data_IF_496215032087
#
_entry.id   IF_496215032087
#
_cell.length_a   1.000
_cell.length_b   1.000
_cell.length_c   1.000
_cell.angle_alpha   90.00
_cell.angle_beta   90.00
_cell.angle_gamma   90.00
#
_symmetry.space_group_name_H-M   'P 1'
#
loop_
_entity.id
_entity.type
_entity.pdbx_description
1 polymer ?
#
# COMPACT_ATOMS: atom_id res chain seq x y z
N UNK A 1 4.55 -12.56 -10.85
CA UNK A 1 5.21 -12.02 -9.50
C UNK A 1 3.79 -12.59 -8.71
N UNK A 2 4.04 -12.73 -7.75
CA UNK A 2 2.97 -13.15 -6.89
C UNK A 2 3.80 -12.43 -5.41
N UNK A 3 2.40 -12.46 -4.12
CA UNK A 3 3.00 -12.46 -2.75
C UNK A 3 4.09 -12.93 -2.08
N UNK A 4 4.57 -14.46 -2.52
CA UNK A 4 5.82 -15.18 -2.05
C UNK A 4 6.84 -14.24 -2.40
N UNK A 5 6.66 -14.13 -3.74
CA UNK A 5 8.25 -13.37 -4.86
C UNK A 5 7.79 -12.07 -5.32
N UNK A 6 8.12 -11.25 -4.96
CA UNK A 6 8.40 -10.23 -5.59
C UNK A 6 9.22 -9.83 -6.01
N UNK A 7 8.72 -9.06 -7.55
CA UNK A 7 10.00 -8.45 -8.86
C UNK A 7 11.12 -7.73 -7.74
N UNK A 8 12.54 -7.58 -8.00
CA UNK A 8 12.99 -6.53 -7.61
C UNK A 8 12.83 -5.46 -6.96
N UNK A 9 12.17 -4.78 -7.94
CA UNK A 9 11.97 -3.40 -8.13
C UNK A 9 10.74 -3.18 -6.58
N UNK A 10 10.07 -4.55 -6.71
CA UNK A 10 8.89 -3.93 -5.31
C UNK A 10 9.46 -5.26 -4.00
N UNK A 11 10.34 -5.38 -4.02
CA UNK A 11 11.28 -5.72 -2.88
C UNK A 11 12.04 -5.02 -2.59
N UNK A 12 12.87 -4.06 -3.58
CA UNK A 12 13.61 -2.78 -3.37
C UNK A 12 13.31 -1.95 -2.16
N UNK A 13 11.09 -1.61 -3.09
CA UNK A 13 10.27 -0.98 -1.96
C UNK A 13 10.02 -1.71 -0.46
N UNK A 14 9.69 -2.75 -0.70
CA UNK A 14 10.02 -3.21 0.97
C UNK A 14 10.86 -3.21 1.73
N UNK A 15 12.32 -3.00 1.42
CA UNK A 15 13.13 -3.15 2.78
C UNK A 15 13.17 -1.96 2.87
N UNK A 16 12.83 -0.84 2.17
CA UNK A 16 12.39 0.47 2.89
C UNK A 16 11.02 0.76 3.62
N UNK A 17 10.51 -0.27 3.98
CA UNK A 17 9.35 -0.13 4.97
C UNK A 17 9.84 -0.45 6.46
N UNK A 18 9.45 0.35 7.61
CA UNK A 18 10.30 -0.18 8.63
C UNK A 18 9.56 -0.94 9.20
N UNK A 19 10.07 -2.10 10.55
CA UNK A 19 9.66 -2.63 11.24
C UNK A 19 8.41 -2.50 11.92
N UNK A 20 7.32 -3.56 12.08
CA UNK A 20 6.23 -2.94 12.45
C UNK A 20 5.47 -1.60 12.10
N UNK A 21 5.85 -1.59 10.99
CA UNK A 21 5.00 -0.38 10.94
C UNK A 21 3.53 -0.46 10.05
N UNK A 22 3.11 0.39 10.40
CA UNK A 22 1.20 0.67 9.90
C UNK A 22 1.29 1.33 8.10
N UNK A 23 1.03 0.09 7.48
CA UNK A 23 1.31 1.08 5.90
C UNK A 23 0.48 1.22 4.79
N UNK A 24 0.41 2.33 4.12
CA UNK A 24 -0.56 2.25 3.25
C UNK A 24 -0.32 2.13 2.26
N UNK A 25 -0.42 1.28 1.03
CA UNK A 25 -0.13 1.27 -0.22
C UNK A 25 -0.79 1.41 -0.83
N UNK A 26 -0.38 2.74 -1.97
CA UNK A 26 -1.22 3.16 -2.96
C UNK A 26 -1.48 2.79 -4.28
N UNK A 27 -2.67 1.99 -5.08
CA UNK A 27 -2.87 1.79 -6.29
C UNK A 27 -1.66 -0.24 -6.38
N UNK A 28 -1.96 -0.65 -5.20
CA UNK A 28 -1.37 -2.00 -4.55
C UNK A 28 -1.04 -2.97 -6.30
N UNK A 29 -2.65 -3.00 -6.87
CA UNK A 29 -2.56 -3.93 -7.89
C UNK A 29 -2.33 -5.51 -7.70
N UNK A 30 -3.49 -5.68 -6.97
CA UNK A 30 -3.20 -7.26 -6.55
C UNK A 30 -3.02 -7.41 -4.44
N UNK A 31 -2.82 -6.46 -3.95
CA UNK A 31 -2.12 -6.50 -2.71
C UNK A 31 -1.11 -7.32 -2.48
N UNK A 32 -0.09 -7.38 -3.53
CA UNK A 32 1.09 -8.18 -3.19
C UNK A 32 2.00 -7.53 -1.94
N UNK A 33 2.50 -6.32 -1.82
CA UNK A 33 3.16 -6.08 -1.56
C UNK A 33 2.94 -6.44 -0.04
N UNK A 34 1.65 -5.44 0.45
CA UNK A 34 1.11 -5.60 1.90
C UNK A 34 1.40 -7.26 2.28
N UNK A 35 0.64 -8.00 1.24
CA UNK A 35 0.93 -9.46 1.89
C UNK A 35 1.83 -10.28 1.42
N UNK A 36 2.89 -9.68 1.15
CA UNK A 36 4.17 -10.18 1.07
C UNK A 36 4.77 -9.48 2.72
N UNK A 37 4.79 -8.62 3.00
CA UNK A 37 5.58 -7.60 4.13
C UNK A 37 4.29 -8.38 5.64
N UNK A 38 3.27 -8.96 5.52
CA UNK A 38 2.45 -9.43 6.44
C UNK A 38 2.78 -10.77 7.02
N UNK A 39 2.81 -11.34 5.41
CA UNK A 39 2.90 -12.53 5.70
C UNK A 39 4.58 -13.21 6.55
N UNK A 40 5.48 -12.35 6.31
CA UNK A 40 6.70 -11.92 7.15
C UNK A 40 6.73 -11.72 8.27
N UNK A 41 5.66 -11.48 9.02
CA UNK A 41 5.77 -10.66 10.45
C UNK A 41 6.49 -9.11 10.18
N UNK A 42 6.46 -8.24 9.03
CA UNK A 42 7.45 -7.14 8.56
C UNK A 42 6.30 -6.04 9.09
N UNK A 43 5.38 -6.02 9.22
CA UNK A 43 3.78 -4.73 9.28
C UNK A 43 3.31 -5.67 10.40
N UNK A 44 2.83 -4.35 10.96
CA UNK A 44 1.51 -4.63 12.15
C UNK A 44 -0.03 -4.46 11.68
N UNK A 45 0.04 -4.14 10.62
CA UNK A 45 -1.28 -3.79 9.67
C UNK A 45 -0.65 -3.00 8.02
N UNK A 46 -1.75 -2.95 7.32
CA UNK A 46 -1.97 -2.67 6.02
C UNK A 46 -3.35 -2.22 5.59
N UNK A 47 -3.48 -1.21 4.76
CA UNK A 47 -4.23 -0.82 4.18
C UNK A 47 -4.22 -1.15 2.33
N UNK A 48 -4.68 -1.54 1.31
CA UNK A 48 -4.64 -1.79 0.51
C UNK A 48 -5.70 -0.80 -0.50
N UNK A 49 -5.14 0.41 -1.19
CA UNK A 49 -5.94 1.20 -1.71
C UNK A 49 -6.09 1.07 -3.23
N UNK A 50 -7.20 1.02 -4.09
CA UNK A 50 -7.41 0.83 -5.35
C UNK A 50 -8.28 2.23 -5.67
N UNK A 51 -8.51 2.60 -6.82
CA UNK A 51 -9.67 3.24 -7.18
C UNK A 51 -10.69 2.52 -8.21
N UNK A 52 -10.46 1.22 -8.93
CA UNK A 52 -11.12 1.06 -9.74
C UNK A 52 -11.34 -0.68 -8.96
N UNK A 53 -12.86 -0.70 -9.29
CA UNK A 53 -13.55 -1.99 -8.86
C UNK A 53 -12.96 -3.26 -9.07
N UNK A 54 -12.15 -3.44 -10.14
CA UNK A 54 -11.57 -5.00 -10.90
C UNK A 54 -10.19 -5.33 -9.80
N UNK A 55 -9.25 -3.96 -9.66
CA UNK A 55 -7.96 -4.18 -8.94
C UNK A 55 -8.84 -4.47 -7.61
N UNK A 56 -9.39 -3.70 -6.95
CA UNK A 56 -10.06 -3.52 -5.49
C UNK A 56 -10.69 -5.47 -5.33
N UNK A 57 -11.70 -5.82 -6.60
CA UNK A 57 -11.53 -6.90 -6.36
C UNK A 57 -10.46 -8.07 -6.11
N UNK A 58 -9.63 -7.81 -6.94
CA UNK A 58 -8.27 -8.79 -6.97
C UNK A 58 -7.61 -8.48 -5.68
N UNK A 59 -7.41 -7.27 -4.86
CA UNK A 59 -7.16 -7.08 -4.04
C UNK A 59 -7.54 -8.27 -2.52
N UNK A 60 -9.33 -7.87 -2.28
CA UNK A 60 -9.63 -8.70 -1.72
C UNK A 60 -9.32 -9.92 -1.84
N UNK A 61 -9.58 -10.80 -2.97
CA UNK A 61 -8.85 -11.85 -3.40
C UNK A 61 -7.68 -12.11 -2.75
N UNK A 62 -7.09 -11.74 -3.52
CA UNK A 62 -6.05 -12.08 -2.45
C UNK A 62 -5.09 -12.45 -1.72
N UNK A 63 -6.16 -11.21 -0.19
CA UNK A 63 -6.03 -10.93 0.98
C UNK A 63 -6.77 -12.00 1.94
N UNK A 64 -7.87 -11.93 1.32
CA UNK A 64 -8.87 -13.61 1.95
C UNK A 64 -7.85 -14.86 1.76
N UNK A 65 -7.40 -15.60 0.55
CA UNK A 65 -6.96 -16.56 0.14
C UNK A 65 -5.68 -16.51 0.91
N UNK A 66 -4.78 -15.63 1.16
CA UNK A 66 -3.95 -15.73 2.05
C UNK A 66 -3.88 -15.24 3.95
N UNK A 67 -5.35 -15.63 4.29
CA UNK A 67 -6.06 -15.19 5.30
C UNK A 67 -5.48 -14.22 6.17
N UNK A 68 -5.57 -12.90 5.55
CA UNK A 68 -4.80 -12.07 6.35
C UNK A 68 -6.30 -10.73 6.38
N UNK A 69 -7.43 -10.96 6.72
CA UNK A 69 -8.14 -9.85 6.34
C UNK A 69 -8.30 -9.43 7.96
N UNK A 70 -7.58 -9.89 8.69
CA UNK A 70 -7.34 -9.29 10.00
C UNK A 70 -6.31 -8.46 10.45
N UNK A 71 -5.40 -8.25 8.98
CA UNK A 71 -4.13 -7.38 9.29
C UNK A 71 -4.12 -6.95 8.20
N UNK A 72 -4.90 -6.86 6.72
CA UNK A 72 -4.83 -6.01 5.62
C UNK A 72 -6.57 -5.96 5.26
N UNK A 73 -6.20 -4.38 4.84
CA UNK A 73 -7.98 -4.05 4.91
C UNK A 73 -7.65 -2.71 3.24
N UNK A 74 -8.55 -4.56 2.35
CA UNK A 74 -8.88 -3.60 0.99
C UNK A 74 -9.32 -2.37 0.59
N UNK A 75 -9.39 -1.09 0.65
CA UNK A 75 -10.26 -0.09 0.43
C UNK A 75 -10.10 0.64 -1.07
N UNK A 76 -11.36 0.61 -1.55
CA UNK A 76 -11.84 1.50 -2.92
C UNK A 76 -11.88 2.99 -2.52
N UNK A 77 -10.85 3.75 -2.80
CA UNK A 77 -10.87 5.04 -3.31
C UNK A 77 -10.00 5.65 -3.62
N UNK A 78 -10.16 7.02 -3.89
CA UNK A 78 -8.61 7.72 -4.84
C UNK A 78 -7.50 8.56 -4.03
N UNK A 79 -6.35 7.31 -4.18
CA UNK A 79 -5.27 7.86 -3.80
C UNK A 79 -5.04 7.78 -2.34
N UNK A 80 -4.83 9.08 -1.90
CA UNK A 80 -4.91 8.90 0.09
C UNK A 80 -5.85 8.79 0.37
N UNK A 81 -7.28 8.77 -0.11
CA UNK A 81 -8.62 9.31 0.41
C UNK A 81 -8.81 8.02 1.73
N UNK A 82 -8.31 6.91 1.09
CA UNK A 82 -8.80 5.45 1.57
C UNK A 82 -8.18 5.70 2.97
N UNK A 83 -7.09 6.61 3.66
CA UNK A 83 -6.98 6.63 5.01
C UNK A 83 -7.41 7.06 5.70
N UNK A 84 -8.02 6.62 7.02
CA UNK A 84 -8.76 6.96 8.50
C UNK A 84 -7.75 7.67 9.62
N UNK A 85 -7.65 8.54 10.30
CA UNK A 85 -7.49 8.65 11.12
C UNK A 85 -7.18 7.41 12.35
N UNK A 86 -7.96 6.63 12.54
CA UNK A 86 -8.26 5.12 13.54
C UNK A 86 -6.91 4.32 12.87
N UNK A 87 -6.74 4.37 11.71
CA UNK A 87 -5.92 3.75 11.28
C UNK A 87 -4.01 3.71 11.38
N UNK A 88 -4.05 4.94 12.10
CA UNK A 88 -2.63 5.20 12.19
C UNK A 88 -1.51 4.85 11.44
N UNK A 89 -1.53 5.19 10.30
CA UNK A 89 -0.28 4.65 9.08
C UNK A 89 0.87 5.87 9.33
N UNK A 90 1.84 4.94 9.69
CA UNK A 90 2.64 5.76 9.71
C UNK A 90 3.93 5.30 8.27
N UNK A 91 4.02 4.71 7.49
CA UNK A 91 4.54 4.59 6.06
C UNK A 91 3.23 4.71 4.94
N UNK A 92 3.75 5.27 3.95
CA UNK A 92 2.80 5.29 2.83
C UNK A 92 3.75 4.25 1.64
N UNK A 93 3.35 3.48 0.83
CA UNK A 93 3.97 3.12 -0.28
C UNK A 93 2.96 3.84 -1.71
N UNK A 94 3.16 4.39 -2.57
CA UNK A 94 3.33 4.45 -4.01
C UNK A 94 4.19 4.45 -5.14
N UNK A 95 4.01 2.72 -6.10
CA UNK A 95 4.82 2.52 -6.63
C UNK A 95 3.93 2.17 -8.02
N UNK A 96 5.08 2.36 -9.19
CA UNK A 96 4.90 1.64 -10.81
C UNK A 96 3.59 2.98 -10.65
N UNK A 97 3.57 4.09 -10.65
CA UNK A 97 2.79 4.98 -11.58
C UNK A 97 4.19 6.08 -11.96
N UNK A 98 3.67 7.01 -12.66
CA UNK A 98 4.77 8.40 -13.19
C UNK A 98 4.50 9.19 -11.87
N UNK A 99 5.90 9.55 -12.00
CA UNK A 99 5.98 10.84 -10.78
C UNK A 99 5.22 11.60 -10.65
N UNK A 100 4.80 12.52 -11.68
CA UNK A 100 3.49 13.62 -12.48
C UNK A 100 1.91 12.91 -11.29
N UNK A 101 1.74 11.57 -11.40
CA UNK A 101 0.70 11.39 -10.51
C UNK A 101 1.25 10.58 -9.09
N UNK A 102 1.95 10.34 -9.15
CA UNK A 102 2.32 10.55 -7.45
C UNK A 102 2.50 11.92 -6.83
N UNK A 103 3.04 13.19 -7.42
CA UNK A 103 3.03 14.42 -7.21
C UNK A 103 1.09 14.36 -6.65
N UNK A 104 0.76 13.95 -8.09
CA UNK A 104 -1.26 15.08 -7.84
C UNK A 104 -1.23 14.00 -6.62
N UNK A 105 -1.23 13.00 -6.09
CA UNK A 105 -2.22 11.90 -5.02
C UNK A 105 -1.33 13.01 -4.38
N UNK A 106 -0.21 12.54 -3.86
CA UNK A 106 0.13 13.64 -2.31
C UNK A 106 -0.49 14.87 -2.43
N UNK A 107 -0.66 15.94 -3.51
CA UNK A 107 -1.08 16.75 -3.39
C UNK A 107 -2.35 17.43 -3.00
N UNK A 108 -3.29 16.27 -3.56
CA UNK A 108 -4.91 16.45 -3.63
C UNK A 108 -5.24 15.53 -1.64
N UNK A 109 -4.00 14.81 -2.09
CA UNK A 109 -4.11 13.96 -0.31
C UNK A 109 -4.02 14.43 0.81
N UNK A 110 -3.02 15.25 0.58
CA UNK A 110 -2.04 16.25 1.69
C UNK A 110 -2.99 16.44 2.93
N UNK A 111 -4.18 16.98 3.03
CA UNK A 111 -4.86 17.01 4.70
C UNK A 111 -4.71 15.25 5.28
N UNK A 112 -5.03 14.45 4.61
CA UNK A 112 -4.87 13.06 4.98
C UNK A 112 -3.21 12.67 5.95
N UNK A 113 -2.50 13.45 5.50
CA UNK A 113 -1.19 13.36 6.42
C UNK A 113 -0.87 14.16 7.21
N UNK A 114 -0.27 13.78 8.31
CA UNK A 114 0.42 14.60 9.45
C UNK A 114 1.92 15.36 9.04
N UNK A 115 2.55 14.78 8.05
CA UNK A 115 3.82 15.25 7.92
C UNK A 115 4.90 14.07 8.06
N UNK A 116 4.83 13.48 8.97
CA UNK A 116 5.18 12.21 9.89
C UNK A 116 5.70 11.12 9.40
N UNK A 117 4.91 10.50 8.13
CA UNK A 117 4.32 9.44 7.79
C UNK A 117 5.86 8.66 6.99
N UNK A 118 6.62 7.79 6.78
CA UNK A 118 7.69 7.50 5.60
C UNK A 118 7.06 7.54 4.08
N UNK A 119 7.31 8.16 3.47
CA UNK A 119 7.01 7.74 2.05
C UNK A 119 7.78 7.19 1.82
N UNK A 120 7.43 6.40 0.86
CA UNK A 120 8.31 5.34 0.18
C UNK A 120 7.76 5.29 -1.45
N UNK A 121 8.43 5.81 -2.06
CA UNK A 121 7.75 6.46 -3.29
C UNK A 121 8.51 5.84 -4.65
N UNK A 122 8.16 5.00 -5.61
CA UNK A 122 8.93 4.40 -6.69
C UNK A 122 8.42 4.46 -8.37
N UNK A 123 8.41 6.28 -8.60
CA UNK A 123 7.32 6.92 -9.66
C UNK A 123 8.37 5.95 -11.24
N UNK A 124 7.47 5.64 -12.26
CA UNK A 124 7.79 4.78 -13.67
C UNK A 124 8.25 6.03 -14.34
N UNK A 125 9.30 6.03 -14.76
CA UNK A 125 10.51 7.09 -15.85
C UNK A 125 10.56 8.29 -14.77
#
# INVERSE_FOLDING_TARGET
MDADHLSKRLAAVASYVPKSARIADIGSDHAYLPVYLAKRNQIAFAVAGEVVDGPFENAVSEIAAQRLTDKIDARLGDGITVLRPEDRIDTIVIAGMGGTLISDILERGWQHLSGQERLVLQPNV
#
